data_IF_787719648286
#
_entry.id   IF_787719648286
#
_cell.length_a   1.000
_cell.length_b   1.000
_cell.length_c   1.000
_cell.angle_alpha   90.00
_cell.angle_beta   90.00
_cell.angle_gamma   90.00
#
_symmetry.space_group_name_H-M   'P 1'
#
loop_
_entity.id
_entity.type
_entity.pdbx_description
1 polymer ?
#
# COMPACT_ATOMS: atom_id res chain seq x y z
N UNK A 1 7.66 -8.63 -22.50
CA UNK A 1 6.78 -9.06 -20.99
C UNK A 1 5.87 -8.49 -21.11
N UNK A 2 4.79 -8.10 -21.98
CA UNK A 2 4.51 -6.92 -22.18
C UNK A 2 2.62 -6.47 -21.38
N UNK A 3 1.76 -6.90 -21.49
CA UNK A 3 0.85 -6.38 -21.48
C UNK A 3 -0.22 -6.91 -20.31
N UNK A 4 -0.26 -8.26 -18.96
CA UNK A 4 -0.88 -8.60 -18.07
C UNK A 4 -0.07 -7.67 -16.67
N UNK A 5 1.18 -7.84 -17.29
CA UNK A 5 1.70 -6.86 -16.04
C UNK A 5 1.60 -5.85 -16.26
N UNK A 6 1.16 -4.98 -16.89
CA UNK A 6 1.06 -3.34 -17.57
C UNK A 6 -0.02 -2.89 -17.25
N UNK A 7 -0.59 -3.42 -17.09
CA UNK A 7 -2.26 -3.70 -16.43
C UNK A 7 -2.48 -3.75 -14.83
N UNK A 8 -1.68 -4.41 -14.61
CA UNK A 8 -1.73 -4.76 -12.95
C UNK A 8 -0.84 -4.00 -12.17
N UNK A 9 0.22 -3.18 -12.62
CA UNK A 9 1.18 -2.13 -12.82
C UNK A 9 0.14 -0.76 -12.73
N UNK A 10 -0.62 -0.40 -13.61
CA UNK A 10 -1.38 0.75 -13.64
C UNK A 10 -2.92 0.18 -12.45
N UNK A 11 -2.88 -0.53 -12.48
CA UNK A 11 -4.21 -0.84 -11.39
C UNK A 11 -3.64 -0.43 -9.97
N UNK A 12 -2.29 -1.31 -9.27
CA UNK A 12 -1.92 -0.95 -8.17
C UNK A 12 -0.94 0.56 -8.24
N UNK A 13 -0.53 1.21 -8.98
CA UNK A 13 -0.47 2.59 -8.91
C UNK A 13 -1.41 3.56 -8.25
N UNK A 14 -2.68 3.17 -9.61
CA UNK A 14 -3.47 4.57 -9.11
C UNK A 14 -4.67 3.85 -7.47
N UNK A 15 -4.32 3.06 -6.97
CA UNK A 15 -4.82 2.50 -5.51
C UNK A 15 -3.94 3.20 -4.49
N UNK A 16 -2.35 2.67 -4.85
CA UNK A 16 -1.16 3.00 -4.24
C UNK A 16 -1.29 4.55 -4.21
N UNK A 17 -1.37 5.60 -5.05
CA UNK A 17 -1.38 6.88 -4.78
C UNK A 17 -2.96 7.06 -4.30
N UNK A 18 -4.07 6.81 -4.51
CA UNK A 18 -4.97 6.80 -3.72
C UNK A 18 -5.09 6.97 -2.10
N UNK A 19 -4.47 6.03 -1.81
CA UNK A 19 -3.74 5.45 -0.17
C UNK A 19 -2.99 6.48 0.19
N UNK A 20 -1.51 6.81 -0.40
CA UNK A 20 -0.37 7.16 0.01
C UNK A 20 -1.12 8.51 0.18
N UNK A 21 -2.07 9.46 -0.29
CA UNK A 21 -2.31 10.96 -0.62
C UNK A 21 -3.25 10.84 1.06
N UNK A 22 -4.08 9.98 0.64
CA UNK A 22 -4.70 9.89 2.41
C UNK A 22 -4.44 10.05 3.45
N UNK A 23 -3.13 9.08 3.19
CA UNK A 23 -2.22 8.65 5.09
C UNK A 23 -1.62 10.23 4.60
N UNK A 24 -0.83 10.44 4.06
CA UNK A 24 -0.15 11.65 3.76
C UNK A 24 -0.97 13.33 4.51
N UNK A 25 -1.83 13.69 4.26
CA UNK A 25 -2.96 13.80 4.69
C UNK A 25 -3.63 14.12 6.19
N UNK A 26 -3.27 12.38 6.44
CA UNK A 26 -3.90 12.44 8.02
C UNK A 26 -2.92 12.43 9.03
N UNK A 27 -1.03 12.67 8.27
CA UNK A 27 -0.13 12.36 8.64
C UNK A 27 -0.18 10.88 9.36
N UNK A 28 -0.51 10.15 8.73
CA UNK A 28 -0.56 8.74 9.23
C UNK A 28 0.81 7.73 8.65
N UNK A 29 1.64 8.31 7.61
CA UNK A 29 2.25 7.50 6.91
C UNK A 29 3.67 6.41 7.41
N UNK A 30 3.60 6.66 8.73
CA UNK A 30 4.59 6.08 9.84
C UNK A 30 3.82 4.62 10.35
N UNK A 31 2.19 4.51 10.28
CA UNK A 31 1.10 3.87 10.63
C UNK A 31 1.08 2.91 9.29
N UNK A 32 0.91 3.61 8.27
CA UNK A 32 0.86 2.91 6.94
C UNK A 32 1.76 1.84 6.21
N UNK A 33 3.15 2.63 7.05
CA UNK A 33 4.05 1.69 6.77
C UNK A 33 4.71 0.24 7.67
N UNK A 34 3.91 0.43 8.28
CA UNK A 34 3.79 -0.62 9.49
C UNK A 34 2.96 -1.44 9.08
N UNK A 35 1.88 -0.76 8.72
CA UNK A 35 0.99 -1.97 8.31
C UNK A 35 1.56 -2.66 6.65
N UNK A 36 1.84 -1.96 6.02
CA UNK A 36 2.29 -2.35 4.40
C UNK A 36 3.30 -3.77 4.83
N UNK A 37 4.41 -3.51 5.74
CA UNK A 37 5.43 -4.55 6.23
C UNK A 37 4.38 -6.12 6.76
N UNK A 38 3.76 -5.55 7.17
CA UNK A 38 2.62 -6.51 8.37
C UNK A 38 2.28 -7.32 7.50
N UNK A 39 1.37 -6.12 6.80
CA UNK A 39 0.71 -7.48 4.86
C UNK A 39 1.69 -8.21 3.81
N UNK A 40 3.08 -7.56 3.99
CA UNK A 40 4.11 -8.22 2.78
C UNK A 40 4.50 -9.30 3.83
N UNK A 41 4.69 -9.43 5.20
CA UNK A 41 5.47 -10.27 5.85
C UNK A 41 4.15 -11.41 5.82
N UNK A 42 2.90 -11.44 6.23
CA UNK A 42 1.69 -11.81 5.70
C UNK A 42 1.73 -12.70 4.81
N UNK A 43 1.88 -12.30 3.58
CA UNK A 43 2.12 -12.53 2.52
C UNK A 43 3.24 -13.34 1.50
N UNK A 44 4.15 -12.93 2.37
CA UNK A 44 5.29 -14.18 2.57
C UNK A 44 5.50 -15.58 3.60
N UNK A 45 4.28 -15.13 5.07
CA UNK A 45 4.31 -16.61 5.19
C UNK A 45 3.29 -17.27 5.05
N UNK A 46 2.97 -16.67 4.36
CA UNK A 46 1.20 -17.52 4.52
C UNK A 46 1.02 -18.08 3.00
N UNK A 47 1.03 -19.51 2.46
CA UNK A 47 0.76 -19.71 0.84
C UNK A 47 -1.20 -19.65 0.81
N UNK A 48 -1.56 -19.88 1.97
CA UNK A 48 -3.11 -19.83 2.00
C UNK A 48 -3.30 -18.85 1.59
N UNK A 49 -3.25 -17.35 2.27
CA UNK A 49 -2.99 -15.78 2.32
C UNK A 49 -2.64 -15.32 0.56
N UNK A 50 -1.55 -16.36 -0.29
CA UNK A 50 -1.42 -15.86 -1.61
C UNK A 50 -2.48 -16.76 -2.14
N UNK A 51 -2.77 -18.05 -1.65
CA UNK A 51 -3.91 -18.59 -2.91
C UNK A 51 -5.22 -17.50 -2.86
N UNK A 52 -5.83 -17.04 -1.35
CA UNK A 52 -6.70 -16.01 -1.69
C UNK A 52 -7.01 -15.23 -2.38
N UNK A 53 -6.34 -14.16 -2.47
CA UNK A 53 -5.96 -13.10 -3.25
C UNK A 53 -6.07 -13.34 -4.85
N UNK A 54 -5.27 -14.89 -4.79
CA UNK A 54 -5.01 -14.83 -6.68
C UNK A 54 -6.16 -15.59 -7.16
N UNK A 55 -7.28 -16.49 -6.23
CA UNK A 55 -7.72 -17.51 -6.70
C UNK A 55 -9.11 -17.06 -7.05
N UNK A 56 -9.47 -17.28 -8.02
CA UNK A 56 -10.97 -17.16 -8.90
C UNK A 56 -11.98 -17.97 -8.40
N UNK A 57 -11.61 -18.66 -7.45
CA UNK A 57 -12.30 -20.61 -6.98
C UNK A 57 -13.61 -19.66 -5.75
N UNK A 58 -13.14 -18.67 -4.86
CA UNK A 58 -13.73 -17.89 -3.95
C UNK A 58 -15.00 -17.04 -4.55
N UNK A 59 -16.00 -16.98 -4.18
CA UNK A 59 -16.78 -15.87 -4.57
C UNK A 59 -16.08 -14.33 -3.75
N UNK A 60 -17.07 -13.49 -4.41
CA UNK A 60 -16.68 -11.82 -4.38
C UNK A 60 -16.78 -11.56 -2.45
N UNK A 61 -17.62 -12.15 -2.05
CA UNK A 61 -18.02 -12.17 -0.93
C UNK A 61 -17.05 -12.56 0.16
N UNK A 62 -16.84 -14.26 -0.24
CA UNK A 62 -15.94 -14.99 0.78
C UNK A 62 -14.68 -14.29 0.62
N UNK A 63 -13.97 -13.50 -0.60
CA UNK A 63 -12.77 -12.45 -0.25
C UNK A 63 -13.15 -11.96 0.55
N UNK A 64 -13.94 -11.04 0.19
CA UNK A 64 -14.31 -9.09 1.32
C UNK A 64 -14.19 -9.76 2.45
N UNK A 65 -15.36 -10.64 2.79
CA UNK A 65 -15.08 -11.22 4.47
C UNK A 65 -13.69 -12.20 4.90
N UNK A 66 -13.27 -12.64 4.55
CA UNK A 66 -11.70 -12.95 4.58
C UNK A 66 -10.81 -12.06 4.61
N UNK A 67 -10.65 -11.41 3.47
CA UNK A 67 -10.13 -9.78 3.82
C UNK A 67 -10.16 -9.11 4.85
N UNK A 68 -11.70 -9.05 5.07
CA UNK A 68 -12.39 -7.74 6.47
C UNK A 68 -11.67 -8.81 7.85
N UNK A 69 -11.69 -9.47 7.91
CA UNK A 69 -11.17 -10.64 8.86
C UNK A 69 -9.74 -10.51 9.44
N UNK A 70 -8.76 -10.42 7.95
CA UNK A 70 -7.48 -10.65 7.95
C UNK A 70 -7.40 -8.98 8.76
N UNK A 71 -8.19 -8.16 7.65
CA UNK A 71 -8.09 -6.88 8.28
C UNK A 71 -8.21 -6.27 9.22
N UNK A 72 -8.64 -7.07 10.45
CA UNK A 72 -9.36 -6.59 12.15
C UNK A 72 -8.15 -7.32 12.70
N UNK A 73 -7.68 -8.41 12.48
CA UNK A 73 -6.83 -9.82 12.98
C UNK A 73 -5.50 -8.70 12.83
N UNK A 74 -5.04 -8.35 12.22
CA UNK A 74 -3.90 -7.54 11.73
C UNK A 74 -4.31 -5.54 12.42
N UNK A 75 -5.03 -5.62 12.76
CA UNK A 75 -5.45 -4.36 13.47
C UNK A 75 -4.55 -3.35 12.16
N UNK A 76 -5.06 -3.72 10.59
CA UNK A 76 -4.99 -2.58 9.33
C UNK A 76 -5.82 -0.92 9.78
N UNK A 77 -5.38 -0.38 9.43
CA UNK A 77 -6.02 1.23 9.16
C UNK A 77 -7.41 0.79 8.75
N UNK A 78 -7.82 1.43 9.09
CA UNK A 78 -9.53 1.50 7.96
C UNK A 78 -9.55 1.66 6.61
N UNK A 79 -8.82 2.89 6.34
CA UNK A 79 -8.33 3.39 5.10
C UNK A 79 -8.14 1.81 4.48
N UNK A 80 -6.76 1.38 4.55
CA UNK A 80 -6.28 -0.06 3.82
C UNK A 80 -7.05 -1.24 4.02
N UNK A 81 -8.32 -1.31 5.08
CA UNK A 81 -9.15 -2.46 4.85
C UNK A 81 -10.18 -2.14 4.03
N UNK A 82 -10.78 -1.00 4.34
CA UNK A 82 -11.74 -0.49 2.55
C UNK A 82 -10.98 -0.91 1.59
N UNK A 83 -10.10 -0.34 1.18
CA UNK A 83 -9.04 -0.41 0.21
C UNK A 83 -9.30 -1.68 -0.58
N UNK A 84 -8.76 -2.73 0.31
CA UNK A 84 -8.66 -3.92 0.01
C UNK A 84 -9.92 -4.57 -0.24
N UNK A 85 -10.98 -4.53 0.92
CA UNK A 85 -12.41 -4.59 0.52
C UNK A 85 -12.96 -4.57 -0.65
N UNK A 86 -12.29 -2.98 -1.06
CA UNK A 86 -13.46 -2.56 -2.62
C UNK A 86 -12.39 -3.22 -3.85
N UNK A 87 -11.12 -3.64 -3.67
CA UNK A 87 -10.32 -4.88 -4.36
C UNK A 87 -10.93 -6.25 -4.49
N UNK A 88 -11.50 -6.43 -3.43
CA UNK A 88 -11.92 -8.18 -3.08
C UNK A 88 -13.19 -7.65 -4.40
N UNK A 89 -14.16 -6.56 -3.72
CA UNK A 89 -15.47 -6.92 -4.67
C UNK A 89 -15.41 -6.37 -6.19
N UNK A 90 -14.12 -5.63 -6.38
CA UNK A 90 -13.86 -5.85 -7.89
C UNK A 90 -12.82 -6.59 -8.60
N UNK A 91 -12.35 -7.66 -7.80
CA UNK A 91 -12.03 -8.77 -8.74
C UNK A 91 -10.62 -8.15 -8.59
N UNK A 92 -9.83 -7.20 -7.83
CA UNK A 92 -8.45 -7.05 -7.76
C UNK A 92 -7.59 -7.34 -7.16
N UNK A 93 -7.67 -8.07 -6.06
CA UNK A 93 -6.84 -8.22 -5.32
C UNK A 93 -5.92 -9.22 -5.47
N UNK A 94 -5.75 -9.56 -6.54
CA UNK A 94 -4.26 -10.45 -6.81
C UNK A 94 -2.77 -9.14 -7.11
N UNK A 95 -3.66 -7.80 -7.31
CA UNK A 95 -2.82 -6.86 -7.70
C UNK A 95 -2.06 -6.47 -6.49
N UNK A 96 -2.36 -7.24 -5.14
CA UNK A 96 -2.37 -6.70 -3.69
C UNK A 96 -0.26 -6.25 -3.56
N UNK A 97 0.38 -7.63 -4.04
CA UNK A 97 1.35 -7.51 -3.85
C UNK A 97 1.79 -6.44 -4.49
N UNK A 98 1.88 -5.88 -5.73
CA UNK A 98 2.32 -4.80 -6.40
C UNK A 98 2.08 -3.42 -5.85
N UNK A 99 1.00 -3.48 -4.93
CA UNK A 99 0.40 -2.16 -4.66
C UNK A 99 1.28 -2.00 -3.18
N UNK A 100 1.18 -2.90 -2.81
CA UNK A 100 2.34 -3.13 -1.52
C UNK A 100 3.76 -2.56 -1.55
N UNK A 101 4.28 -2.94 -2.78
CA UNK A 101 5.28 -2.35 -3.06
C UNK A 101 5.75 -1.46 -3.64
N UNK A 102 4.30 -0.71 -4.83
CA UNK A 102 4.22 0.85 -5.31
C UNK A 102 4.26 1.82 -3.81
N UNK A 103 3.44 1.09 -2.61
CA UNK A 103 3.33 2.18 -1.69
C UNK A 103 4.59 2.55 -1.00
N UNK A 104 5.51 1.47 -0.96
CA UNK A 104 6.60 1.11 -0.05
C UNK A 104 7.78 2.42 -0.97
N UNK A 105 7.65 2.32 -2.11
CA UNK A 105 7.97 3.01 -2.60
C UNK A 105 7.83 4.77 -2.91
N UNK A 106 6.26 4.74 -2.67
CA UNK A 106 6.06 6.07 -2.58
C UNK A 106 6.62 6.61 -1.34
N UNK A 107 6.64 5.98 0.00
CA UNK A 107 6.46 6.68 1.24
C UNK A 107 8.15 7.07 1.37
N UNK A 108 8.85 5.98 0.62
CA UNK A 108 10.59 5.98 1.10
C UNK A 108 11.29 7.03 -0.12
N UNK A 109 10.05 7.53 -1.13
CA UNK A 109 10.09 8.92 -2.16
C UNK A 109 10.10 10.30 -0.86
N UNK A 110 9.30 10.09 -0.69
CA UNK A 110 8.80 11.28 0.56
C UNK A 110 9.38 11.46 1.76
N UNK A 111 10.14 10.28 2.35
CA UNK A 111 11.17 10.58 3.07
C UNK A 111 12.24 10.97 2.66
N UNK A 112 12.43 10.63 1.21
CA UNK A 112 13.64 11.38 1.05
C UNK A 112 14.01 12.54 0.25
N UNK A 113 12.25 13.15 0.00
CA UNK A 113 12.00 14.63 -0.45
C UNK A 113 12.16 15.30 0.80
N UNK A 114 10.98 15.11 1.79
CA UNK A 114 11.37 15.53 3.02
C UNK A 114 12.99 15.52 3.29
N UNK A 115 13.79 14.65 3.45
CA UNK A 115 15.12 15.28 4.25
C UNK A 115 15.96 15.70 2.75
N UNK A 116 15.85 15.88 1.99
CA UNK A 116 16.59 16.95 1.00
C UNK A 116 15.44 18.45 1.42
N UNK A 117 14.53 18.70 1.60
CA UNK A 117 14.04 19.90 1.55
C UNK A 117 14.19 20.43 3.24
N UNK A 118 14.56 19.72 4.37
CA UNK A 118 15.22 19.78 5.44
C UNK A 118 17.00 20.27 5.45
N UNK A 119 17.35 19.52 4.46
CA UNK A 119 18.92 20.01 4.29
C UNK A 119 19.34 21.31 3.72
N UNK A 120 18.55 21.20 2.14
CA UNK A 120 18.23 22.54 1.29
C UNK A 120 18.05 23.55 2.12
N UNK A 121 16.63 23.72 3.26
CA UNK A 121 16.16 24.81 3.44
C UNK A 121 17.45 25.19 4.70
N UNK A 122 17.97 24.95 5.02
CA UNK A 122 19.47 25.08 6.08
C UNK A 122 20.52 25.48 5.48
N UNK A 123 19.49 26.96 4.33
CA UNK A 123 20.94 27.48 3.58
C UNK A 123 21.41 28.78 4.34
N UNK A 124 22.14 28.47 5.49
CA UNK A 124 23.60 29.79 5.43
C UNK A 124 22.36 31.35 6.14
N UNK A 125 22.55 31.29 7.24
CA UNK A 125 22.55 32.70 7.25
C UNK A 125 24.05 33.22 8.11
N UNK A 126 24.88 33.92 6.82
CA UNK A 126 25.76 34.71 7.14
C UNK A 126 25.54 35.23 6.09
N UNK A 127 25.27 36.75 6.05
CA UNK A 127 25.49 38.09 5.99
C UNK A 127 27.19 37.60 6.31
N UNK A 128 27.86 38.10 5.58
CA UNK A 128 29.62 38.67 5.64
C UNK A 128 29.97 39.13 4.36
N UNK A 129 30.46 40.50 4.23
CA UNK A 129 31.15 41.63 3.46
C UNK A 129 30.76 41.76 2.39
#
# INVERSE_FOLDING_TARGET
>A
MSEPASISSGIAARYATAVFELAKDASDLKKLESNIDDVRAALADSEDFRVLISSPLYSREDQSNAIAGIAAKMKLMPMLASTFGLMASKRRLFVLPQLLDRLHDLIAEDKGEVTAEVISAKAMTKTQS
#
